data_IF_620996513078
#
_entry.id   IF_620996513078
#
_cell.length_a   1.000
_cell.length_b   1.000
_cell.length_c   1.000
_cell.angle_alpha   90.00
_cell.angle_beta   90.00
_cell.angle_gamma   90.00
#
_symmetry.space_group_name_H-M   'P 1'
#
loop_
_entity.id
_entity.type
_entity.pdbx_description
1 polymer ?
#
# COMPACT_ATOMS: atom_id res chain seq x y z
N UNK A 1 10.04 15.14 23.22
CA UNK A 1 10.92 14.02 22.13
C UNK A 1 10.62 12.30 22.58
N UNK A 2 11.39 12.27 23.63
CA UNK A 2 10.97 10.75 24.00
C UNK A 2 9.50 9.81 23.96
N UNK A 3 8.80 11.14 24.61
CA UNK A 3 7.38 10.18 25.00
C UNK A 3 6.37 10.28 23.63
N UNK A 4 6.87 10.66 22.46
CA UNK A 4 6.58 10.94 21.43
C UNK A 4 6.70 9.72 20.50
N UNK A 5 7.86 9.77 20.50
CA UNK A 5 8.91 8.45 19.83
C UNK A 5 8.68 7.11 20.55
N UNK A 6 7.56 7.07 21.82
CA UNK A 6 8.09 6.12 22.73
C UNK A 6 9.12 5.45 23.36
N UNK A 7 10.34 6.67 23.61
CA UNK A 7 11.42 5.75 24.16
C UNK A 7 11.28 6.79 25.21
N UNK A 8 11.60 5.67 26.56
CA UNK A 8 12.18 6.33 27.74
C UNK A 8 12.76 7.88 27.73
N UNK A 9 12.67 8.18 28.76
CA UNK A 9 14.46 8.91 29.48
C UNK A 9 15.19 8.67 31.08
N UNK A 10 16.34 8.94 30.64
CA UNK A 10 16.57 8.61 32.27
C UNK A 10 16.51 9.66 33.00
N UNK A 11 15.92 10.81 33.35
CA UNK A 11 15.68 11.88 34.22
C UNK A 11 14.39 11.64 34.52
N UNK A 12 13.79 11.11 35.46
CA UNK A 12 12.40 10.81 36.20
C UNK A 12 11.80 12.36 37.06
N UNK A 13 10.87 13.00 37.12
CA UNK A 13 10.59 14.13 37.65
C UNK A 13 10.50 13.85 39.04
N UNK A 14 10.90 13.83 40.08
CA UNK A 14 10.53 13.92 41.47
C UNK A 14 9.45 14.63 42.35
N UNK A 15 9.01 15.38 41.57
CA UNK A 15 7.87 16.15 42.50
C UNK A 15 6.45 15.53 42.13
N UNK A 16 5.46 15.66 43.26
CA UNK A 16 4.20 15.26 42.24
C UNK A 16 3.49 15.71 41.29
N UNK A 17 3.70 17.05 41.55
CA UNK A 17 3.13 18.00 40.59
C UNK A 17 3.32 17.78 38.80
N UNK A 18 4.61 17.34 38.88
CA UNK A 18 5.24 17.37 37.45
C UNK A 18 4.97 15.57 36.78
N UNK A 19 4.84 15.19 37.80
CA UNK A 19 4.42 13.63 37.69
C UNK A 19 3.00 13.61 36.69
N UNK A 20 2.17 14.69 37.38
CA UNK A 20 0.93 14.88 37.00
C UNK A 20 0.95 14.87 35.29
N UNK A 21 1.61 15.99 35.24
CA UNK A 21 1.97 17.06 33.85
C UNK A 21 2.60 16.18 32.63
N UNK A 22 3.49 15.07 33.40
CA UNK A 22 3.94 14.28 32.65
C UNK A 22 3.14 12.66 32.16
N UNK A 23 2.53 12.87 33.00
CA UNK A 23 1.42 11.60 32.56
C UNK A 23 0.35 12.64 31.54
N UNK A 24 -0.31 13.41 32.14
CA UNK A 24 -1.11 13.78 31.18
C UNK A 24 -0.45 14.06 29.54
N UNK A 25 1.17 14.65 29.70
CA UNK A 25 1.53 14.64 28.29
C UNK A 25 1.65 13.11 27.57
N UNK A 26 2.32 12.47 28.31
CA UNK A 26 2.28 10.68 27.86
C UNK A 26 0.77 10.54 27.20
N UNK A 27 -0.20 10.42 27.92
CA UNK A 27 -1.52 10.19 27.55
C UNK A 27 -1.91 11.10 26.29
N UNK A 28 -1.51 12.32 26.17
CA UNK A 28 -1.61 13.25 24.69
C UNK A 28 -0.72 12.30 23.54
N UNK A 29 0.37 12.26 24.25
CA UNK A 29 1.31 11.70 23.10
C UNK A 29 0.60 10.30 22.52
N UNK A 30 0.22 9.45 23.20
CA UNK A 30 -0.10 8.00 22.83
C UNK A 30 -1.45 8.40 21.81
N UNK A 31 -2.09 8.85 22.65
CA UNK A 31 -3.50 9.06 21.05
C UNK A 31 -3.11 9.91 20.21
N UNK A 32 -2.59 10.89 20.28
CA UNK A 32 -1.77 11.77 18.79
C UNK A 32 -1.32 10.13 17.77
N UNK A 33 -0.34 9.66 18.43
CA UNK A 33 0.66 8.67 17.80
C UNK A 33 -0.81 7.99 17.05
N UNK A 34 -1.74 7.03 17.87
CA UNK A 34 -2.27 6.11 17.96
C UNK A 34 -3.58 6.37 16.55
N UNK A 35 -4.02 7.62 17.00
CA UNK A 35 -4.92 8.06 15.50
C UNK A 35 -3.86 8.79 14.34
N UNK A 36 -2.48 8.92 14.43
CA UNK A 36 -1.65 9.51 13.25
C UNK A 36 -1.99 7.63 12.65
N UNK A 37 -1.38 6.92 13.33
CA UNK A 37 -0.74 5.35 13.22
C UNK A 37 -2.75 4.77 12.04
N UNK A 38 -3.83 5.17 12.66
CA UNK A 38 -5.13 4.85 11.91
C UNK A 38 -5.62 5.08 11.03
N UNK A 39 -5.10 6.98 10.97
CA UNK A 39 -5.63 7.23 9.54
C UNK A 39 -4.37 6.84 8.51
N UNK A 40 -3.33 6.68 8.73
CA UNK A 40 -2.10 6.38 8.05
C UNK A 40 -2.45 4.87 7.30
N UNK A 41 -2.93 4.13 8.39
CA UNK A 41 -3.77 2.77 8.14
C UNK A 41 -4.52 2.32 7.10
N UNK A 42 -5.56 3.41 7.54
CA UNK A 42 -6.63 3.48 6.65
C UNK A 42 -6.16 3.78 5.35
N UNK A 43 -5.38 5.23 5.03
CA UNK A 43 -5.43 5.86 3.70
C UNK A 43 -4.29 4.72 2.95
N UNK A 44 -3.63 3.77 3.82
CA UNK A 44 -2.99 2.54 2.70
C UNK A 44 -3.78 1.46 2.63
N UNK A 45 -4.76 1.20 3.36
CA UNK A 45 -5.95 0.31 2.42
C UNK A 45 -6.83 1.14 1.50
N UNK A 46 -7.66 2.18 1.43
CA UNK A 46 -7.93 2.86 0.69
C UNK A 46 -7.09 2.96 -0.87
N UNK A 47 -5.90 2.94 -0.70
CA UNK A 47 -4.57 2.83 -1.76
C UNK A 47 -4.91 1.54 -2.75
N UNK A 48 -5.15 0.42 -1.95
CA UNK A 48 -5.30 -0.99 -2.34
C UNK A 48 -6.84 -1.32 -3.20
N UNK A 49 -7.63 0.28 -2.71
CA UNK A 49 -9.26 -0.38 -3.21
C UNK A 49 -9.25 1.01 -4.34
N UNK A 50 -8.44 1.39 -4.71
CA UNK A 50 -8.47 2.12 -6.07
C UNK A 50 -8.85 1.72 -7.71
N UNK A 51 -9.20 0.40 -7.29
CA UNK A 51 -10.13 -0.12 -8.83
C UNK A 51 -11.39 1.23 -9.60
N UNK A 52 -10.70 1.44 -10.32
CA UNK A 52 -11.75 2.83 -11.35
C UNK A 52 -13.06 2.45 -11.38
N UNK A 53 -13.14 0.80 -11.31
CA UNK A 53 -14.49 0.56 -11.58
C UNK A 53 -14.54 -1.00 -10.99
N UNK A 54 -16.26 -1.30 -10.68
CA UNK A 54 -15.89 -2.91 -9.30
C UNK A 54 -17.45 -3.30 -9.73
N UNK A 55 -18.30 -2.06 -9.98
CA UNK A 55 -19.44 -3.06 -10.78
C UNK A 55 -19.97 -2.31 -12.08
N UNK A 56 -20.76 -2.85 -12.96
CA UNK A 56 -21.36 -1.97 -13.86
C UNK A 56 -21.95 -0.78 -13.77
N UNK A 57 -22.65 -0.45 -12.48
CA UNK A 57 -23.40 0.49 -12.13
C UNK A 57 -22.64 1.85 -11.84
N UNK A 58 -21.47 1.53 -11.67
CA UNK A 58 -20.07 2.39 -11.82
C UNK A 58 -19.26 3.22 -12.90
N UNK A 59 -19.63 1.64 -13.43
CA UNK A 59 -19.01 2.85 -15.05
C UNK A 59 -20.07 2.74 -16.35
N UNK A 60 -21.58 2.85 -15.60
CA UNK A 60 -22.25 3.29 -16.16
C UNK A 60 -22.66 5.14 -15.84
N UNK A 61 -22.27 5.27 -14.98
CA UNK A 61 -21.89 6.64 -13.57
C UNK A 61 -21.10 7.99 -14.29
N UNK A 62 -19.87 6.99 -14.80
CA UNK A 62 -18.61 7.75 -15.00
C UNK A 62 -18.64 7.67 -16.71
N UNK A 63 -17.80 8.90 -17.47
CA UNK A 63 -17.77 8.75 -18.67
C UNK A 63 -16.62 8.44 -19.24
N UNK A 64 -15.63 8.50 -18.31
CA UNK A 64 -13.63 8.58 -18.28
C UNK A 64 -13.38 6.81 -19.25
N UNK A 65 -13.82 6.15 -18.40
CA UNK A 65 -14.13 5.11 -19.42
C UNK A 65 -14.94 4.60 -20.33
N UNK A 66 -15.02 4.13 -21.66
CA UNK A 66 -15.89 4.13 -22.62
C UNK A 66 -16.14 2.72 -22.74
N UNK A 67 -17.25 2.03 -23.24
CA UNK A 67 -17.97 0.48 -22.98
C UNK A 67 -18.15 0.38 -24.34
N UNK A 68 -18.00 -0.97 -24.77
CA UNK A 68 -18.74 -1.34 -25.89
C UNK A 68 -18.96 -2.94 -26.11
N UNK A 69 -19.48 -3.64 -27.24
CA UNK A 69 -19.84 -4.71 -27.27
C UNK A 69 -20.14 -4.91 -29.07
N UNK A 70 -20.16 -6.33 -29.18
CA UNK A 70 -20.24 -6.65 -30.35
C UNK A 70 -21.47 -6.35 -31.55
N UNK A 71 -21.33 -5.40 -32.32
CA UNK A 71 -22.40 -5.18 -33.53
C UNK A 71 -23.12 -6.09 -33.74
N UNK A 72 -24.60 -6.08 -33.89
CA UNK A 72 -25.63 -7.23 -33.57
C UNK A 72 -25.15 -8.99 -33.07
N UNK A 73 -24.39 -8.72 -31.96
CA UNK A 73 -24.30 -9.42 -30.68
C UNK A 73 -25.14 -9.87 -30.13
N UNK A 74 -25.30 -10.99 -29.21
CA UNK A 74 -26.42 -11.14 -28.07
C UNK A 74 -26.59 -10.52 -27.33
N UNK A 75 -24.94 -9.95 -26.70
CA UNK A 75 -24.82 -8.82 -25.25
C UNK A 75 -25.14 -7.51 -25.55
N UNK A 76 -25.31 -6.88 -27.01
CA UNK A 76 -25.84 -5.73 -27.55
C UNK A 76 -27.28 -5.58 -27.14
N UNK A 77 -27.83 -6.97 -27.85
CA UNK A 77 -29.42 -7.28 -28.26
C UNK A 77 -29.98 -7.38 -26.53
N UNK A 78 -29.48 -7.78 -26.12
CA UNK A 78 -29.57 -7.77 -24.46
C UNK A 78 -30.22 -6.45 -23.89
N UNK A 79 -29.04 -5.53 -24.21
CA UNK A 79 -29.46 -4.10 -24.03
C UNK A 79 -30.16 -3.27 -24.30
N UNK A 80 -30.86 -4.11 -25.69
CA UNK A 80 -31.81 -3.35 -26.40
C UNK A 80 -33.16 -4.04 -26.32
N UNK A 81 -33.32 -5.12 -25.46
CA UNK A 81 -34.29 -5.59 -25.02
C UNK A 81 -34.79 -5.12 -23.55
N UNK A 82 -33.61 -4.70 -22.68
CA UNK A 82 -34.20 -4.47 -21.67
C UNK A 82 -34.82 -2.33 -21.79
N UNK A 83 -34.45 -2.22 -23.03
CA UNK A 83 -35.16 -0.71 -23.21
C UNK A 83 -36.87 -0.99 -23.96
N UNK A 84 -37.16 -2.08 -24.74
CA UNK A 84 -38.19 -2.49 -25.13
C UNK A 84 -38.93 -3.05 -23.92
N UNK A 85 -38.87 -4.07 -23.11
CA UNK A 85 -39.43 -5.03 -22.56
C UNK A 85 -40.11 -3.59 -20.91
N UNK A 86 -39.61 -2.66 -20.78
CA UNK A 86 -39.51 -1.99 -20.13
C UNK A 86 -40.49 -0.87 -20.03
N UNK A 87 -41.39 -0.64 -21.96
CA UNK A 87 -41.99 -0.35 -21.94
C UNK A 87 -43.82 -1.06 -22.00
N UNK A 88 -43.40 -2.42 -21.77
CA UNK A 88 -44.91 -2.89 -21.69
C UNK A 88 -44.92 -3.73 -20.36
N UNK A 89 -43.99 -3.22 -19.11
CA UNK A 89 -43.65 -3.64 -17.89
C UNK A 89 -44.60 -2.53 -17.02
N UNK A 90 -45.23 -1.34 -17.74
CA UNK A 90 -45.66 -0.52 -16.37
C UNK A 90 -47.11 -0.46 -16.12
N UNK A 91 -47.37 -1.56 -16.41
CA UNK A 91 -49.04 -2.04 -16.32
C UNK A 91 -49.05 -3.12 -14.91
N UNK A 92 -48.25 -3.50 -14.33
CA UNK A 92 -48.35 -5.39 -13.94
C UNK A 92 -47.51 -5.29 -12.57
N UNK A 93 -46.38 -4.50 -12.34
CA UNK A 93 -45.60 -5.22 -11.09
C UNK A 93 -45.18 -4.00 -10.37
N UNK A 94 -45.86 -3.10 -9.59
CA UNK A 94 -45.89 -2.27 -8.45
C UNK A 94 -45.37 -3.13 -7.24
N UNK A 95 -45.23 -3.86 -7.22
CA UNK A 95 -44.64 -4.70 -5.91
C UNK A 95 -43.39 -5.78 -6.25
N UNK A 96 -42.72 -5.63 -7.48
CA UNK A 96 -41.14 -6.11 -7.01
C UNK A 96 -40.14 -5.34 -7.08
N UNK A 97 -39.30 -5.27 -5.90
CA UNK A 97 -38.39 -4.66 -5.71
C UNK A 97 -37.27 -3.80 -6.18
N UNK A 98 -37.38 -2.92 -5.50
CA UNK A 98 -36.97 -1.48 -6.22
C UNK A 98 -35.36 -1.78 -6.20
N UNK A 99 -34.59 -2.65 -6.35
CA UNK A 99 -33.51 -3.26 -6.67
C UNK A 99 -33.41 -3.57 -8.18
N UNK A 100 -34.43 -4.27 -8.64
CA UNK A 100 -34.55 -4.22 -9.73
C UNK A 100 -34.72 -3.65 -11.03
N UNK A 101 -35.34 -2.39 -10.84
CA UNK A 101 -36.01 -1.11 -11.65
C UNK A 101 -34.73 -0.35 -11.71
N UNK A 102 -33.68 -0.54 -10.55
CA UNK A 102 -32.71 0.63 -10.75
C UNK A 102 -31.97 -0.44 -11.63
N UNK A 103 -31.84 -1.32 -11.93
CA UNK A 103 -30.36 -2.03 -13.07
C UNK A 103 -31.14 -2.15 -14.45
N UNK A 104 -32.51 -1.82 -14.48
CA UNK A 104 -33.03 -1.28 -15.64
C UNK A 104 -32.43 -0.30 -16.56
N UNK A 105 -32.71 0.93 -15.04
CA UNK A 105 -32.49 2.02 -15.97
C UNK A 105 -30.78 2.13 -16.31
N UNK A 106 -30.22 1.27 -15.33
CA UNK A 106 -28.80 1.79 -15.74
C UNK A 106 -28.27 1.13 -16.81
N UNK A 107 -29.04 -0.44 -17.29
CA UNK A 107 -28.61 -0.95 -18.70
C UNK A 107 -29.24 -0.47 -19.78
N UNK A 108 -30.56 0.19 -19.75
CA UNK A 108 -31.03 1.36 -20.75
C UNK A 108 -29.88 2.34 -20.96
N UNK A 109 -29.43 2.85 -20.27
CA UNK A 109 -28.87 4.26 -20.07
C UNK A 109 -27.28 3.88 -20.94
N UNK A 110 -26.60 2.79 -20.83
CA UNK A 110 -25.46 2.00 -21.23
C UNK A 110 -25.80 1.80 -22.80
N UNK A 111 -26.74 1.17 -22.83
CA UNK A 111 -27.49 0.92 -24.61
C UNK A 111 -27.40 2.51 -25.15
N UNK A 112 -28.35 3.31 -24.61
CA UNK A 112 -28.33 4.85 -25.25
C UNK A 112 -27.58 4.65 -25.22
N UNK A 113 -26.04 5.34 -24.58
CA UNK A 113 -24.49 5.69 -24.71
C UNK A 113 -24.08 4.80 -26.08
N UNK A 114 -24.00 3.42 -26.12
CA UNK A 114 -23.25 2.65 -26.69
C UNK A 114 -24.20 2.92 -28.50
N UNK A 115 -25.38 3.56 -28.37
CA UNK A 115 -26.11 3.33 -29.59
C UNK A 115 -25.80 4.68 -30.13
N UNK A 116 -25.65 5.82 -28.76
CA UNK A 116 -25.08 7.04 -29.29
C UNK A 116 -23.76 7.40 -30.33
N UNK A 117 -22.57 6.31 -29.62
CA UNK A 117 -21.51 6.38 -29.81
C UNK A 117 -21.08 5.24 -31.05
N UNK A 118 -21.45 4.89 -31.92
CA UNK A 118 -21.24 3.41 -32.79
C UNK A 118 -19.44 3.28 -32.80
N UNK A 119 -19.07 3.85 -32.46
CA UNK A 119 -17.19 4.10 -32.89
C UNK A 119 -16.97 3.07 -31.39
N UNK A 120 -18.08 2.93 -30.47
CA UNK A 120 -17.31 1.90 -29.23
C UNK A 120 -17.89 0.59 -29.61
N UNK A 121 -18.36 0.65 -30.45
CA UNK A 121 -19.11 -0.70 -30.90
C UNK A 121 -17.76 -1.79 -31.92
N UNK A 122 -17.86 -2.95 -31.77
CA UNK A 122 -16.21 -4.13 -32.63
C UNK A 122 -17.02 -4.94 -33.31
N UNK A 123 -16.78 -5.63 -34.27
CA UNK A 123 -16.86 -6.67 -34.83
C UNK A 123 -16.72 -7.77 -34.39
N UNK A 124 -15.95 -8.05 -34.12
CA UNK A 124 -15.29 -9.64 -33.50
C UNK A 124 -14.79 -9.30 -31.81
N UNK A 125 -14.92 -10.53 -31.15
CA UNK A 125 -14.29 -10.75 -29.76
C UNK A 125 -12.66 -10.40 -29.13
N UNK A 126 -11.95 -10.93 -31.06
CA UNK A 126 -10.75 -10.62 -30.94
C UNK A 126 -10.26 -9.43 -30.97
N UNK A 127 -11.15 -8.26 -31.95
CA UNK A 127 -11.26 -6.91 -32.38
C UNK A 127 -11.15 -6.32 -30.97
N UNK A 128 -12.40 -6.59 -30.42
CA UNK A 128 -12.75 -6.14 -28.83
C UNK A 128 -11.52 -6.22 -27.69
N UNK A 129 -10.78 -7.38 -28.03
CA UNK A 129 -9.59 -7.85 -26.46
C UNK A 129 -8.52 -6.92 -26.87
N UNK A 130 -8.03 -6.93 -28.63
CA UNK A 130 -7.01 -5.79 -28.83
C UNK A 130 -7.06 -4.45 -28.55
N UNK A 131 -8.64 -3.97 -28.43
CA UNK A 131 -8.77 -2.95 -28.34
C UNK A 131 -9.12 -2.61 -26.56
N UNK A 132 -9.06 -3.19 -25.84
CA UNK A 132 -8.85 -3.71 -24.41
C UNK A 132 -8.03 -3.03 -23.99
N UNK A 133 -6.62 -3.76 -24.76
CA UNK A 133 -5.45 -3.99 -24.45
C UNK A 133 -4.59 -2.57 -24.92
N UNK A 134 -5.00 -1.84 -25.92
CA UNK A 134 -4.45 -0.69 -26.87
C UNK A 134 -5.07 0.36 -25.86
N UNK A 135 -6.45 0.31 -25.37
CA UNK A 135 -6.57 1.53 -24.46
C UNK A 135 -6.27 1.61 -23.15
N UNK A 136 -5.28 0.99 -22.71
CA UNK A 136 -4.54 0.99 -21.23
C UNK A 136 -5.70 1.39 -19.70
N UNK A 137 -6.92 0.88 -19.91
CA UNK A 137 -8.03 1.06 -18.79
C UNK A 137 -8.65 1.93 -19.37
N UNK A 138 -9.13 2.65 -20.66
CA UNK A 138 -9.56 3.38 -21.18
C UNK A 138 -11.12 3.35 -21.75
N UNK A 139 -11.32 1.43 -21.82
CA UNK A 139 -11.85 1.12 -22.54
C UNK A 139 -12.29 -0.38 -21.48
N UNK A 140 -13.47 -0.31 -21.93
CA UNK A 140 -14.29 -1.83 -21.29
C UNK A 140 -15.21 -2.79 -22.39
N UNK A 141 -14.82 -3.84 -22.31
CA UNK A 141 -15.79 -4.57 -23.44
C UNK A 141 -16.62 -5.30 -23.02
N UNK A 142 -17.81 -5.58 -23.12
CA UNK A 142 -18.55 -6.56 -22.93
C UNK A 142 -18.50 -7.36 -23.71
N UNK A 143 -18.10 -9.21 -23.38
CA UNK A 143 -18.63 -10.36 -24.01
C UNK A 143 -19.28 -11.61 -22.52
N UNK A 144 -19.22 -12.89 -23.24
CA UNK A 144 -19.83 -13.86 -22.73
C UNK A 144 -18.79 -14.25 -21.64
N UNK A 145 -19.34 -14.70 -20.34
CA UNK A 145 -18.52 -15.20 -19.44
C UNK A 145 -17.69 -16.29 -19.96
N UNK A 146 -18.02 -17.48 -20.62
CA UNK A 146 -17.14 -18.41 -20.69
C UNK A 146 -16.22 -17.47 -22.08
N UNK A 147 -16.23 -16.90 -22.49
CA UNK A 147 -15.30 -16.05 -23.32
C UNK A 147 -13.97 -15.20 -23.04
N UNK A 148 -15.08 -14.87 -22.34
CA UNK A 148 -13.86 -13.94 -20.93
C UNK A 148 -13.17 -14.95 -19.94
N UNK A 149 -13.82 -16.15 -19.32
CA UNK A 149 -12.74 -16.81 -18.84
C UNK A 149 -11.52 -17.29 -20.07
N UNK A 150 -12.47 -17.66 -20.80
CA UNK A 150 -10.94 -18.37 -21.92
C UNK A 150 -9.93 -17.22 -22.04
N UNK A 151 -10.07 -16.26 -22.07
CA UNK A 151 -9.20 -14.84 -23.01
C UNK A 151 -8.72 -14.47 -21.44
N UNK A 152 -8.90 -14.98 -20.16
CA UNK A 152 -7.83 -14.24 -19.33
C UNK A 152 -7.21 -15.17 -19.18
N UNK A 153 -7.47 -16.73 -19.14
CA UNK A 153 -6.57 -17.75 -19.02
C UNK A 153 -5.30 -17.58 -19.90
N UNK A 154 -5.56 -16.87 -21.20
CA UNK A 154 -4.29 -16.47 -22.20
C UNK A 154 -3.65 -14.94 -21.83
N UNK A 155 -3.96 -14.47 -21.37
CA UNK A 155 -3.66 -13.12 -21.37
C UNK A 155 -4.04 -12.68 -19.94
N UNK A 156 -2.76 -12.56 -19.15
CA UNK A 156 -2.73 -11.63 -17.96
C UNK A 156 -2.75 -9.97 -17.93
N UNK A 157 -3.27 -9.69 -18.96
CA UNK A 157 -3.47 -8.27 -18.42
C UNK A 157 -4.89 -7.81 -18.96
N UNK A 158 -5.86 -8.78 -18.80
CA UNK A 158 -6.93 -8.15 -18.69
C UNK A 158 -7.53 -8.62 -17.18
N UNK A 159 -8.23 -8.01 -17.07
CA UNK A 159 -9.20 -7.97 -15.50
C UNK A 159 -10.58 -8.26 -15.86
N UNK A 160 -11.44 -9.43 -15.00
CA UNK A 160 -12.80 -9.28 -15.32
C UNK A 160 -13.45 -8.08 -14.28
N UNK A 161 -14.03 -7.39 -14.41
CA UNK A 161 -14.50 -6.32 -13.52
C UNK A 161 -16.10 -6.98 -13.30
N UNK A 162 -16.65 -6.98 -11.66
CA UNK A 162 -18.01 -7.56 -11.51
C UNK A 162 -18.86 -8.83 -11.63
N UNK A 163 -19.79 -9.00 -11.79
CA UNK A 163 -20.23 -9.60 -11.90
C UNK A 163 -21.02 -10.55 -12.96
N UNK A 164 -21.87 -11.25 -13.14
CA UNK A 164 -22.59 -11.94 -14.79
C UNK A 164 -24.06 -11.27 -14.53
N UNK A 165 -23.98 -10.03 -15.32
CA UNK A 165 -25.46 -8.93 -16.04
C UNK A 165 -26.69 -9.83 -16.16
N UNK A 166 -26.26 -11.35 -16.80
CA UNK A 166 -27.79 -12.34 -16.52
C UNK A 166 -26.89 -13.83 -16.93
N UNK A 167 -28.06 -14.39 -16.94
CA UNK A 167 -27.60 -16.04 -16.70
C UNK A 167 -27.80 -16.77 -18.05
N UNK A 168 -27.38 -16.95 -18.83
CA UNK A 168 -27.37 -17.36 -20.38
C UNK A 168 -26.60 -18.64 -20.38
N UNK A 169 -27.15 -20.31 -21.09
CA UNK A 169 -26.60 -21.24 -21.41
C UNK A 169 -26.36 -21.43 -23.05
N UNK A 170 -25.14 -22.17 -23.45
CA UNK A 170 -25.21 -22.58 -24.54
C UNK A 170 -26.13 -23.87 -25.08
N UNK A 171 -27.08 -23.78 -26.23
CA UNK A 171 -27.77 -24.76 -26.30
C UNK A 171 -27.35 -25.02 -28.37
N UNK A 172 -27.51 -26.59 -28.22
CA UNK A 172 -27.38 -27.03 -29.66
C UNK A 172 -29.05 -26.81 -30.31
N UNK A 173 -28.80 -25.89 -31.10
CA UNK A 173 -30.39 -25.63 -31.90
C UNK A 173 -30.40 -26.67 -33.09
N UNK A 174 -31.78 -27.43 -33.14
CA UNK A 174 -32.53 -28.23 -34.14
C UNK A 174 -33.96 -27.67 -34.64
N UNK A 175 -34.05 -27.74 -35.91
CA UNK A 175 -35.44 -27.69 -36.69
C UNK A 175 -36.32 -27.77 -35.60
N UNK A 176 -37.43 -27.10 -35.12
CA UNK A 176 -38.54 -26.88 -34.25
C UNK A 176 -39.76 -28.43 -34.90
N UNK A 177 -39.67 -28.50 -35.87
CA UNK A 177 -40.44 -29.74 -36.65
C UNK A 177 -39.70 -30.91 -35.80
N UNK A 178 -40.54 -31.87 -35.17
CA UNK A 178 -40.76 -32.94 -35.32
C UNK A 178 -40.39 -33.90 -36.34
N UNK A 179 -40.98 -33.91 -37.42
CA UNK A 179 -40.51 -34.47 -38.45
C UNK A 179 -38.75 -34.11 -39.14
N UNK A 180 -38.45 -33.26 -39.10
CA UNK A 180 -37.19 -32.20 -39.42
C UNK A 180 -36.00 -32.88 -37.88
N UNK A 181 -36.70 -33.49 -36.81
CA UNK A 181 -35.59 -33.67 -35.77
C UNK A 181 -35.80 -34.68 -35.05
N UNK A 182 -35.47 -35.81 -35.64
CA UNK A 182 -35.87 -36.98 -34.70
C UNK A 182 -35.01 -37.31 -33.32
N UNK A 183 -33.64 -36.87 -33.59
CA UNK A 183 -32.47 -36.90 -32.50
C UNK A 183 -32.81 -36.09 -31.57
N UNK A 184 -33.51 -34.57 -31.17
CA UNK A 184 -33.51 -33.97 -30.33
C UNK A 184 -33.96 -34.66 -29.43
N UNK A 185 -34.62 -35.64 -28.87
CA UNK A 185 -35.02 -36.01 -27.44
C UNK A 185 -33.65 -36.73 -27.20
N UNK A 186 -33.26 -37.65 -28.11
CA UNK A 186 -31.80 -38.89 -28.02
C UNK A 186 -31.11 -37.97 -27.28
N UNK A 187 -30.13 -36.82 -27.79
CA UNK A 187 -29.24 -35.80 -27.84
C UNK A 187 -29.45 -35.28 -26.39
N UNK A 188 -31.13 -34.98 -25.93
CA UNK A 188 -31.12 -34.23 -24.91
C UNK A 188 -31.10 -34.46 -23.75
N UNK A 189 -30.96 -36.34 -23.98
CA UNK A 189 -31.16 -37.87 -22.74
C UNK A 189 -29.35 -37.95 -22.98
N UNK A 190 -29.11 -37.44 -23.75
CA UNK A 190 -27.35 -37.83 -23.65
C UNK A 190 -26.51 -36.49 -23.54
N UNK A 191 -26.73 -35.54 -23.54
CA UNK A 191 -26.36 -34.15 -22.58
C UNK A 191 -26.46 -34.33 -21.29
N UNK A 192 -27.58 -34.62 -20.91
CA UNK A 192 -28.47 -35.05 -19.81
C UNK A 192 -26.97 -36.03 -18.66
N UNK A 193 -26.73 -37.00 -19.52
CA UNK A 193 -26.28 -38.16 -18.78
C UNK A 193 -24.47 -37.51 -19.07
N UNK A 194 -24.07 -36.80 -19.70
CA UNK A 194 -22.81 -35.95 -20.12
C UNK A 194 -22.82 -35.37 -18.74
N UNK A 195 -23.81 -34.89 -18.19
CA UNK A 195 -23.56 -33.80 -17.20
C UNK A 195 -23.52 -34.53 -16.04
N UNK A 196 -24.63 -35.20 -15.62
CA UNK A 196 -24.82 -36.26 -14.51
C UNK A 196 -22.92 -36.82 -14.27
N UNK A 197 -22.46 -37.25 -15.54
CA UNK A 197 -21.08 -37.97 -15.47
C UNK A 197 -19.93 -37.07 -15.28
N UNK A 198 -20.18 -35.44 -14.88
CA UNK A 198 -18.96 -34.91 -14.87
C UNK A 198 -17.93 -34.06 -15.71
N UNK A 199 -18.71 -35.29 -17.02
CA UNK A 199 -18.06 -35.46 -18.67
C UNK A 199 -17.89 -34.25 -18.90
N UNK A 200 -18.71 -33.16 -19.16
CA UNK A 200 -18.44 -31.53 -19.35
C UNK A 200 -18.12 -30.79 -19.06
N UNK A 201 -17.85 -31.35 -17.14
CA UNK A 201 -16.62 -30.35 -16.81
C UNK A 201 -15.31 -30.33 -16.94
N UNK A 202 -14.91 -31.80 -17.13
CA UNK A 202 -13.62 -32.23 -18.20
C UNK A 202 -13.22 -32.06 -18.82
N UNK A 203 -14.05 -31.88 -20.01
CA UNK A 203 -13.90 -31.18 -21.16
C UNK A 203 -13.70 -29.97 -21.28
N UNK A 204 -14.60 -28.80 -20.40
CA UNK A 204 -14.30 -27.19 -20.03
C UNK A 204 -12.75 -27.22 -19.44
N UNK A 205 -12.23 -27.99 -18.55
CA UNK A 205 -11.19 -27.28 -18.24
C UNK A 205 -10.00 -27.87 -19.07
N UNK A 206 -10.19 -29.06 -19.88
CA UNK A 206 -9.32 -29.61 -20.89
C UNK A 206 -9.13 -28.13 -22.00
N UNK A 207 -10.69 -28.03 -22.08
CA UNK A 207 -10.23 -27.07 -23.47
C UNK A 207 -9.63 -25.35 -22.52
N UNK A 208 -10.11 -25.08 -21.34
CA UNK A 208 -9.75 -23.78 -20.81
C UNK A 208 -8.61 -23.91 -20.39
N UNK A 209 -8.19 -24.81 -19.34
CA UNK A 209 -6.97 -24.30 -18.54
C UNK A 209 -5.60 -25.16 -18.98
N UNK A 210 -6.14 -26.61 -19.45
CA UNK A 210 -4.40 -27.20 -20.59
C UNK A 210 -4.52 -27.37 -21.45
N UNK A 211 -5.37 -26.76 -22.84
CA UNK A 211 -4.70 -26.60 -24.15
C UNK A 211 -4.75 -25.11 -24.45
N UNK A 212 -4.51 -25.06 -25.67
CA UNK A 212 -4.70 -23.83 -26.47
C UNK A 212 -3.58 -22.70 -25.99
N UNK A 213 -2.20 -22.86 -25.33
CA UNK A 213 -1.66 -21.87 -24.62
C UNK A 213 -2.10 -20.92 -23.50
N UNK A 214 -3.20 -21.57 -22.75
CA UNK A 214 -2.72 -21.48 -21.60
C UNK A 214 -2.39 -21.02 -20.65
N UNK A 215 -1.98 -20.20 -19.41
CA UNK A 215 -0.80 -19.78 -18.93
C UNK A 215 -1.66 -19.69 -17.79
N UNK A 216 -0.87 -20.04 -16.75
CA UNK A 216 -0.87 -19.81 -15.37
C UNK A 216 -0.80 -18.01 -15.18
N UNK A 217 -1.40 -17.32 -14.81
CA UNK A 217 -1.20 -16.04 -14.45
C UNK A 217 -1.15 -16.82 -12.90
N UNK A 218 -0.41 -15.94 -12.67
CA UNK A 218 -0.59 -15.85 -10.89
C UNK A 218 -1.88 -15.29 -10.74
N UNK A 219 -1.97 -16.12 -9.41
CA UNK A 219 -3.64 -15.13 -8.97
C UNK A 219 -3.45 -13.57 -8.68
N UNK A 220 -3.99 -12.78 -9.55
CA UNK A 220 -4.31 -11.65 -8.75
C UNK A 220 -4.63 -12.06 -7.71
N UNK A 221 -4.49 -11.84 -6.57
CA UNK A 221 -4.60 -12.12 -5.24
C UNK A 221 -6.39 -11.82 -5.73
N UNK A 222 -6.99 -13.02 -4.99
CA UNK A 222 -8.97 -12.56 -4.81
C UNK A 222 -9.10 -11.49 -3.65
N UNK A 223 -9.68 -10.47 -3.96
CA UNK A 223 -10.40 -9.39 -3.57
C UNK A 223 -10.52 -9.63 -1.68
N UNK A 224 -10.35 -10.79 -1.19
CA UNK A 224 -10.83 -10.84 -0.30
C UNK A 224 -9.38 -11.38 0.95
N UNK A 225 -8.08 -11.55 0.18
CA UNK A 225 -6.91 -12.33 1.01
C UNK A 225 -5.74 -11.16 0.90
N UNK A 226 -5.99 -9.70 0.78
CA UNK A 226 -5.04 -8.63 0.43
C UNK A 226 -3.94 -8.39 2.07
N UNK A 227 -3.39 -9.26 1.79
CA UNK A 227 -1.89 -9.50 2.71
C UNK A 227 -1.04 -8.21 1.69
N UNK A 228 -1.58 -7.03 1.88
CA UNK A 228 -1.02 -5.99 1.48
C UNK A 228 0.31 -6.05 1.54
N UNK A 229 1.16 -6.72 0.22
CA UNK A 229 2.47 -6.58 0.37
C UNK A 229 3.11 -4.95 0.48
N UNK A 230 3.25 -4.43 1.30
CA UNK A 230 3.93 -2.88 1.61
C UNK A 230 5.47 -2.77 0.68
N UNK A 231 5.03 -2.41 -0.76
CA UNK A 231 6.03 -2.78 -1.99
C UNK A 231 6.69 -1.02 -1.24
N UNK A 232 8.08 -0.86 -1.51
CA UNK A 232 9.05 -0.21 -0.50
C UNK A 232 8.76 1.20 -1.01
N UNK A 233 8.16 1.48 -2.63
CA UNK A 233 7.77 2.67 -2.92
C UNK A 233 6.75 3.52 -2.00
N UNK A 234 6.15 2.61 -0.93
CA UNK A 234 5.11 3.45 0.27
C UNK A 234 6.07 3.74 1.07
N UNK A 235 7.37 3.22 1.57
CA UNK A 235 8.50 3.80 2.87
C UNK A 235 9.40 4.88 2.22
N UNK A 236 9.04 4.74 0.92
CA UNK A 236 10.57 6.04 0.41
C UNK A 236 10.82 6.94 1.32
N UNK A 237 9.69 7.66 1.06
CA UNK A 237 9.22 9.28 1.97
C UNK A 237 10.34 9.02 3.47
N UNK A 238 9.94 7.85 4.22
CA UNK A 238 10.69 7.57 5.41
C UNK A 238 12.31 7.84 5.16
N UNK A 239 12.98 7.16 4.45
CA UNK A 239 14.28 7.51 3.80
C UNK A 239 14.76 8.01 3.59
N UNK A 240 13.62 9.19 2.93
CA UNK A 240 14.65 10.34 1.97
C UNK A 240 14.63 10.99 3.81
N UNK A 241 13.56 11.27 4.71
CA UNK A 241 13.70 12.28 5.80
C UNK A 241 15.09 11.61 6.51
N UNK A 242 14.91 10.15 6.81
CA UNK A 242 16.33 10.20 7.51
C UNK A 242 17.64 10.80 6.75
N UNK A 243 17.78 10.21 5.74
CA UNK A 243 19.30 10.74 5.18
C UNK A 243 19.27 12.52 5.15
N UNK A 244 18.28 12.99 4.75
CA UNK A 244 18.32 14.43 5.21
C UNK A 244 18.66 15.01 6.27
N UNK A 245 18.05 14.18 7.46
CA UNK A 245 18.56 14.76 9.06
C UNK A 245 19.96 14.31 8.78
N UNK A 246 20.42 13.24 8.71
CA UNK A 246 21.77 12.84 8.93
C UNK A 246 22.11 13.62 8.67
N UNK A 247 22.19 14.65 6.95
CA UNK A 247 22.95 15.34 6.70
C UNK A 247 22.88 16.50 7.19
N UNK A 248 21.89 17.13 7.57
CA UNK A 248 21.67 18.00 8.65
C UNK A 248 22.38 17.88 9.92
N UNK A 249 22.43 17.06 10.48
CA UNK A 249 23.09 17.13 11.85
C UNK A 249 24.66 16.68 11.38
N UNK A 250 24.94 16.19 10.62
CA UNK A 250 26.52 16.55 10.34
C UNK A 250 26.60 17.75 9.94
N UNK A 251 26.20 18.59 9.40
CA UNK A 251 26.45 20.14 9.11
C UNK A 251 26.64 20.73 10.29
N UNK A 252 25.59 21.06 11.08
CA UNK A 252 25.48 21.50 12.36
C UNK A 252 26.51 20.83 13.65
N UNK A 253 26.56 19.68 13.72
CA UNK A 253 28.16 19.33 14.15
C UNK A 253 29.53 19.63 13.79
N UNK A 254 29.79 19.81 12.35
CA UNK A 254 30.84 20.52 11.83
C UNK A 254 31.33 21.66 12.16
N UNK A 255 29.65 22.72 12.22
CA UNK A 255 29.58 24.47 12.23
C UNK A 255 30.32 24.44 13.92
N UNK A 256 29.39 23.43 14.82
CA UNK A 256 29.69 23.34 16.18
C UNK A 256 31.45 22.93 16.53
N UNK A 257 31.68 22.43 15.85
CA UNK A 257 33.11 21.80 15.98
C UNK A 257 34.08 23.13 15.55
N UNK A 258 33.57 24.06 14.14
CA UNK A 258 34.60 24.92 13.64
C UNK A 258 34.44 25.93 14.92
N UNK A 259 32.88 26.17 15.54
CA UNK A 259 33.07 27.20 16.64
C UNK A 259 33.63 27.22 17.51
N UNK A 260 33.66 25.79 17.88
CA UNK A 260 35.05 25.44 19.36
C UNK A 260 36.43 25.99 19.07
N UNK A 261 36.74 25.36 18.01
CA UNK A 261 37.92 25.56 17.69
C UNK A 261 38.34 26.59 17.82
N UNK A 262 37.74 27.35 16.77
CA UNK A 262 37.85 29.24 16.96
C UNK A 262 38.03 29.56 18.35
N UNK A 263 36.64 29.20 18.78
CA UNK A 263 37.12 29.51 20.62
C UNK A 263 37.92 29.40 21.05
N UNK A 264 38.99 28.14 21.00
CA UNK A 264 40.40 27.66 21.80
C UNK A 264 41.27 28.29 21.19
N UNK A 265 40.96 28.59 19.60
CA UNK A 265 42.13 29.26 19.15
C UNK A 265 42.58 30.73 19.65
N UNK A 266 41.01 31.24 19.83
CA UNK A 266 40.75 32.56 20.12
C UNK A 266 41.22 32.70 21.93
N UNK A 267 41.20 31.72 22.96
CA UNK A 267 41.60 32.00 24.37
C UNK A 267 42.82 31.33 24.32
N UNK A 268 43.73 30.86 23.70
CA UNK A 268 44.78 30.06 23.48
C UNK A 268 46.21 30.30 22.53
N UNK A 269 45.65 31.28 21.60
CA UNK A 269 46.48 31.71 20.79
C UNK A 269 47.50 30.73 19.79
N UNK A 270 47.23 29.78 19.55
CA UNK A 270 47.93 28.86 18.64
C UNK A 270 47.31 28.33 17.74
N UNK A 271 48.16 27.88 16.76
CA UNK A 271 47.88 27.85 15.02
C UNK A 271 46.92 26.90 14.63
N UNK A 272 45.96 27.50 14.00
CA UNK A 272 44.66 26.49 13.56
C UNK A 272 44.67 25.24 13.36
N UNK A 273 45.68 25.04 12.41
CA UNK A 273 45.68 23.57 11.78
C UNK A 273 46.15 22.09 12.79
N UNK A 274 46.68 23.06 13.99
CA UNK A 274 47.51 22.28 14.90
C UNK A 274 46.23 21.61 16.29
N UNK A 275 45.24 22.59 16.56
CA UNK A 275 44.18 22.13 17.14
C UNK A 275 43.28 21.35 16.35
N UNK A 276 43.19 21.74 15.26
CA UNK A 276 42.22 20.85 14.43
C UNK A 276 42.17 19.88 14.77
N UNK A 277 43.46 19.52 13.90
CA UNK A 277 44.08 17.89 13.88
C UNK A 277 44.32 17.39 15.10
N UNK A 278 44.35 17.86 16.38
CA UNK A 278 44.66 17.69 17.82
C UNK A 278 43.05 16.84 18.83
N UNK A 279 42.23 18.04 17.68
CA UNK A 279 40.86 17.91 18.48
C UNK A 279 39.75 17.10 17.42
N UNK A 280 39.82 16.52 16.41
CA UNK A 280 39.67 16.13 15.25
C UNK A 280 39.77 14.31 15.94
N UNK A 281 41.18 14.19 15.83
CA UNK A 281 41.87 12.94 16.67
C UNK A 281 41.08 12.55 18.08
N UNK A 282 41.25 13.64 18.56
CA UNK A 282 40.16 13.41 20.41
C UNK A 282 39.14 12.88 19.97
N UNK A 283 38.30 12.94 19.42
CA UNK A 283 36.58 13.26 19.07
C UNK A 283 36.35 12.04 18.37
N UNK A 284 37.57 11.54 17.30
CA UNK A 284 37.27 10.21 16.59
C UNK A 284 37.48 8.94 17.58
N UNK A 285 38.64 9.68 18.63
CA UNK A 285 38.65 8.61 19.75
C UNK A 285 37.93 7.95 20.51
N UNK A 286 36.76 7.15 20.00
CA UNK A 286 35.58 6.75 20.86
C UNK A 286 35.88 6.24 22.59
N UNK A 287 37.21 6.13 22.64
CA UNK A 287 37.83 5.27 23.53
C UNK A 287 37.79 6.22 24.85
N UNK A 288 38.17 7.33 25.13
CA UNK A 288 38.81 8.33 25.29
C UNK A 288 37.62 9.18 26.25
N UNK A 289 36.98 8.29 27.85
CA UNK A 289 36.29 9.54 28.70
C UNK A 289 36.29 11.15 28.69
N UNK A 290 37.56 11.34 28.46
CA UNK A 290 38.28 12.75 29.42
C UNK A 290 38.74 13.56 28.07
N UNK A 291 38.14 15.04 28.14
CA UNK A 291 38.66 15.80 27.03
C UNK A 291 40.36 16.39 27.37
N UNK A 292 41.45 16.03 26.64
CA UNK A 292 42.68 16.16 26.97
C UNK A 292 42.72 17.72 27.24
N UNK A 293 43.30 18.34 27.87
CA UNK A 293 43.44 20.05 28.55
C UNK A 293 44.38 20.46 27.44
N UNK A 294 44.28 21.06 26.26
CA UNK A 294 45.04 21.87 25.35
C UNK A 294 45.47 22.86 26.52
N UNK A 295 47.26 23.10 26.73
CA UNK A 295 47.37 24.44 27.10
C UNK A 295 49.02 24.90 26.84
N UNK A 296 49.18 25.83 26.29
CA UNK A 296 50.09 26.25 25.62
C UNK A 296 51.45 26.37 26.57
N UNK A 297 52.52 25.77 25.90
CA UNK A 297 53.70 25.38 26.20
C UNK A 297 54.34 27.04 27.13
N UNK A 298 54.08 28.08 26.33
CA UNK A 298 54.56 29.29 26.79
C UNK A 298 53.75 30.30 28.00
N UNK A 299 52.95 29.33 28.99
CA UNK A 299 52.22 30.13 29.92
C UNK A 299 52.24 29.37 31.14
N UNK A 300 53.47 28.06 31.03
CA UNK A 300 53.32 27.31 32.50
C UNK A 300 54.47 27.93 33.61
N UNK A 301 53.97 28.68 34.51
CA UNK A 301 54.31 28.95 35.46
C UNK A 301 55.57 27.75 36.07
N UNK A 302 56.84 27.99 36.21
CA UNK A 302 57.65 27.54 36.53
C UNK A 302 57.89 27.60 38.32
N UNK A 303 56.94 26.84 39.04
CA UNK A 303 57.28 26.50 40.00
C UNK A 303 55.94 25.41 40.29
N UNK A 304 56.94 24.17 40.75
CA UNK A 304 56.35 23.41 41.60
C UNK A 304 56.89 21.91 41.71
N UNK A 305 57.91 21.89 42.75
CA UNK A 305 58.46 21.05 43.08
C UNK A 305 58.29 21.40 44.64
N UNK A 306 57.67 19.99 45.34
CA UNK A 306 57.45 19.40 46.78
C UNK A 306 55.84 20.02 47.41
N UNK A 307 55.17 20.74 47.33
CA UNK A 307 53.96 21.25 47.96
C UNK A 307 52.79 20.36 47.79
N UNK A 308 52.55 19.77 46.80
CA UNK A 308 51.33 18.59 46.42
C UNK A 308 51.42 17.58 46.77
N UNK A 309 52.58 16.54 47.12
CA UNK A 309 52.53 15.59 47.77
C UNK A 309 52.31 15.19 49.23
N UNK A 310 52.94 16.37 49.99
CA UNK A 310 51.86 16.02 51.18
C UNK A 310 50.66 16.37 52.35
N UNK A 311 50.34 17.03 51.28
CA UNK A 311 48.66 17.41 50.72
C UNK A 311 48.17 16.02 50.71
N UNK A 312 48.57 15.34 49.68
CA UNK A 312 47.75 14.25 49.21
C UNK A 312 47.96 13.49 50.18
N UNK A 313 48.95 13.25 50.67
CA UNK A 313 49.01 11.83 51.54
C UNK A 313 48.13 12.24 53.11
N UNK A 314 48.26 13.42 53.02
CA UNK A 314 47.65 13.85 54.56
C UNK A 314 45.43 13.46 54.54
N UNK A 315 45.33 14.07 52.93
CA UNK A 315 44.04 13.46 52.36
C UNK A 315 43.65 11.98 52.47
N UNK A 316 44.77 11.24 52.33
CA UNK A 316 44.60 9.62 52.47
C UNK A 316 44.72 9.08 53.44
N UNK A 317 45.17 9.36 54.41
CA UNK A 317 45.28 9.11 56.01
C UNK A 317 43.84 10.00 56.65
N UNK A 318 43.28 10.52 56.43
CA UNK A 318 41.92 11.30 56.91
C UNK A 318 40.93 10.23 56.33
N UNK A 319 41.06 10.25 55.30
CA UNK A 319 39.47 9.30 54.30
C UNK A 319 39.64 7.64 55.44
N UNK A 320 40.76 7.07 54.97
CA UNK A 320 41.16 5.37 55.68
C UNK A 320 40.34 6.04 57.50
N UNK A 321 41.11 7.06 58.38
CA UNK A 321 40.48 7.08 59.49
C UNK A 321 38.85 6.98 59.67
N UNK A 322 38.25 7.90 58.42
CA UNK A 322 36.51 8.05 58.43
C UNK A 322 36.08 6.60 57.98
N UNK A 323 36.80 5.89 56.99
CA UNK A 323 36.45 4.25 57.07
C UNK A 323 36.33 3.64 58.08
N UNK A 324 37.55 3.66 58.48
CA UNK A 324 38.16 2.37 59.97
C UNK A 324 36.47 2.91 61.10
N UNK A 325 36.27 3.91 61.29
CA UNK A 325 34.94 4.58 61.98
C UNK A 325 34.05 3.65 61.86
N UNK A 326 33.38 4.06 60.35
CA UNK A 326 32.32 3.62 59.51
C UNK A 326 32.36 1.73 60.10
N UNK A 327 33.04 0.77 60.23
CA UNK A 327 33.30 -0.31 60.72
C UNK A 327 33.28 -0.87 62.07
N UNK A 328 33.23 0.16 62.80
CA UNK A 328 32.77 -0.18 64.67
C UNK A 328 31.85 0.41 64.75
N UNK A 329 30.78 0.41 64.21
CA UNK A 329 29.19 0.97 64.49
C UNK A 329 28.75 -0.52 63.87
#
# INVERSE_FOLDING_TARGET
MGSIMTQGCDILPKAIGTRWVCGMWWFFAVIVCQTYIAQLSASMTSALENEPINSVDDLAKQTKIRYGAIVGGSTLEFFKEVLSSSKSFSYYLMHLSLHQASKDKTYRHMYETMAANPAVLVTSNDEGEERVLKSKNTYAFFMESSTIEYKLKRNCKLKKVGGELDSKDYGIAMPASEYNSPFRTDINRAILRLKELTTLDKIKNKWWHEKYGAQKCEPTVDENDIEGDLEMENLMGAFVVLVVGLVFCLFITAIEFMNEVRNIVVREQVTHKEVFIKELKASLNFFQLQKPVLRNPSRAPSIASSDSDERRENQAKAIENFMNLEKAV
#
